data_IF_033224227220
#
_entry.id   IF_033224227220
#
_cell.length_a   1.000
_cell.length_b   1.000
_cell.length_c   1.000
_cell.angle_alpha   90.00
_cell.angle_beta   90.00
_cell.angle_gamma   90.00
#
_symmetry.space_group_name_H-M   'P 1'
#
loop_
_entity.id
_entity.type
_entity.pdbx_description
1 polymer ?
#
# COMPACT_ATOMS: atom_id res chain seq x y z
N UNK A 1 6.84 28.26 -0.86
CA UNK A 1 7.57 27.99 0.43
C UNK A 1 8.47 26.82 0.46
N UNK A 2 9.97 27.27 0.22
CA UNK A 2 10.82 26.37 0.68
C UNK A 2 9.91 26.13 2.28
N UNK A 3 9.66 24.45 2.10
CA UNK A 3 9.52 23.87 3.49
C UNK A 3 7.97 22.92 4.14
N UNK A 4 7.34 23.98 3.35
CA UNK A 4 5.93 22.87 3.02
C UNK A 4 5.85 21.31 2.17
N UNK A 5 5.58 20.70 3.18
CA UNK A 5 5.44 19.14 2.41
C UNK A 5 3.76 19.05 2.41
N UNK A 6 3.52 18.61 0.96
CA UNK A 6 2.30 17.95 0.70
C UNK A 6 1.70 16.87 1.89
N UNK A 7 0.49 17.05 1.93
CA UNK A 7 -0.36 16.12 2.61
C UNK A 7 -1.20 15.26 1.82
N UNK A 8 -1.31 14.17 1.39
CA UNK A 8 -2.20 13.92 1.42
C UNK A 8 -3.22 12.50 2.18
N UNK A 9 -4.37 13.28 2.46
CA UNK A 9 -5.64 12.39 3.38
C UNK A 9 -5.72 11.06 2.46
N UNK A 10 -5.59 9.60 3.10
CA UNK A 10 -6.48 8.52 2.76
C UNK A 10 -7.76 8.22 3.77
N UNK A 11 -8.72 8.11 3.38
CA UNK A 11 -9.77 8.18 4.04
C UNK A 11 -10.35 6.54 3.97
N UNK A 12 -10.19 6.00 5.32
CA UNK A 12 -10.33 4.71 5.37
C UNK A 12 -12.13 4.30 5.28
N UNK A 13 -13.12 5.50 5.45
CA UNK A 13 -14.39 5.48 5.04
C UNK A 13 -14.74 5.13 3.96
N UNK A 14 -13.60 5.94 3.24
CA UNK A 14 -13.96 5.90 1.46
C UNK A 14 -14.03 4.82 0.69
N UNK A 15 -13.75 3.54 1.27
CA UNK A 15 -12.77 2.32 0.78
C UNK A 15 -13.43 1.27 1.76
N UNK A 16 -13.53 0.25 0.89
CA UNK A 16 -13.50 -0.99 1.78
C UNK A 16 -12.78 -2.76 1.21
N UNK A 17 -12.24 -2.49 0.04
CA UNK A 17 -11.45 -3.41 -0.86
C UNK A 17 -10.28 -2.70 -1.29
N UNK A 18 -9.38 -3.47 -1.63
CA UNK A 18 -7.83 -3.05 -2.54
C UNK A 18 -7.85 -2.56 -3.01
N UNK A 19 -8.66 -3.05 -4.15
CA UNK A 19 -9.20 -2.09 -5.39
C UNK A 19 -9.86 -0.49 -5.51
N UNK A 20 -10.63 -0.51 -4.12
CA UNK A 20 -10.84 0.50 -3.51
C UNK A 20 -9.76 1.38 -3.03
N UNK A 21 -9.01 1.13 -2.51
CA UNK A 21 -8.05 1.70 -1.95
C UNK A 21 -6.88 1.94 -3.01
N UNK A 22 -6.98 1.59 -3.96
CA UNK A 22 -6.20 1.84 -5.44
C UNK A 22 -6.44 2.95 -5.77
N UNK A 23 -8.15 3.43 -5.81
CA UNK A 23 -8.55 4.02 -6.55
C UNK A 23 -8.02 5.83 -6.06
N UNK A 24 -8.73 5.06 -4.55
CA UNK A 24 -8.52 6.36 -3.30
C UNK A 24 -6.60 6.25 -3.72
N UNK A 25 -5.73 6.37 -3.59
CA UNK A 25 -4.42 6.53 -3.51
C UNK A 25 -4.06 6.97 -5.36
N UNK A 26 -4.75 6.32 -6.51
CA UNK A 26 -4.98 7.02 -7.68
C UNK A 26 -5.44 8.90 -7.85
N UNK A 27 -6.46 9.22 -7.06
CA UNK A 27 -7.01 10.04 -6.59
C UNK A 27 -6.31 11.05 -5.86
N UNK A 28 -5.92 10.57 -4.89
CA UNK A 28 -5.28 11.69 -4.00
C UNK A 28 -3.78 11.80 -4.14
N UNK A 29 -2.71 11.36 -5.14
CA UNK A 29 -2.02 11.58 -5.25
C UNK A 29 -1.63 12.24 -7.05
N UNK A 30 -2.94 12.23 -7.61
CA UNK A 30 -3.49 12.64 -8.55
C UNK A 30 -2.55 11.69 -9.96
N UNK A 31 -2.32 10.31 -9.79
CA UNK A 31 -2.02 9.65 -10.55
C UNK A 31 -3.20 9.87 -12.00
N UNK A 32 -2.45 9.54 -13.26
CA UNK A 32 -3.16 9.47 -13.88
C UNK A 32 -4.11 8.25 -14.33
N UNK A 33 -4.90 7.54 -15.23
CA UNK A 33 -5.38 6.16 -15.62
C UNK A 33 -4.55 4.72 -15.14
N UNK A 34 -3.13 5.16 -15.66
CA UNK A 34 -2.67 3.90 -16.33
C UNK A 34 -1.69 3.63 -15.18
N UNK A 35 -1.90 4.00 -13.73
CA UNK A 35 -1.03 3.38 -12.92
C UNK A 35 -1.11 1.81 -12.56
N UNK A 36 0.04 1.31 -11.72
CA UNK A 36 0.01 -0.40 -11.83
C UNK A 36 -1.19 -0.89 -10.79
N UNK A 37 -1.64 -0.01 -9.84
CA UNK A 37 -2.51 -0.39 -9.13
C UNK A 37 -1.95 -1.91 -8.15
N UNK A 38 -1.01 -1.93 -7.72
CA UNK A 38 -0.77 -3.47 -7.11
C UNK A 38 0.16 -3.03 -6.12
N UNK A 39 0.98 -3.82 -5.20
CA UNK A 39 1.89 -3.25 -4.21
C UNK A 39 2.90 -3.01 -4.49
N UNK A 40 3.58 -3.95 -5.26
CA UNK A 40 4.99 -3.49 -6.11
C UNK A 40 5.30 -2.14 -6.86
N UNK A 41 3.77 -1.68 -8.02
CA UNK A 41 3.58 -0.42 -8.66
C UNK A 41 3.52 0.79 -7.23
N UNK A 42 2.99 0.63 -6.17
CA UNK A 42 2.79 1.11 -5.00
C UNK A 42 4.35 1.48 -4.67
N UNK A 43 4.85 0.36 -4.40
CA UNK A 43 6.00 0.59 -3.46
C UNK A 43 7.11 1.68 -4.93
N UNK A 44 7.11 1.17 -5.86
CA UNK A 44 7.89 2.02 -7.21
C UNK A 44 7.53 3.42 -7.38
N UNK A 45 6.02 3.80 -7.12
CA UNK A 45 5.53 5.22 -6.89
C UNK A 45 6.07 5.87 -5.75
N UNK A 46 6.10 5.31 -4.68
CA UNK A 46 6.58 5.49 -3.62
C UNK A 46 8.22 6.10 -3.77
N UNK A 47 9.19 5.30 -4.18
CA UNK A 47 10.41 4.87 -4.21
C UNK A 47 10.88 6.20 -5.25
N UNK A 48 10.53 6.49 -6.57
CA UNK A 48 10.82 7.20 -7.71
C UNK A 48 10.50 8.44 -7.11
N UNK A 49 9.25 8.34 -6.71
CA UNK A 49 8.55 9.97 -5.84
C UNK A 49 7.66 10.33 -6.82
N UNK A 50 6.67 10.23 -6.92
CA UNK A 50 5.42 10.16 -8.40
C UNK A 50 4.06 11.24 -7.72
N UNK A 51 3.84 11.90 -8.89
CA UNK A 51 2.53 12.81 -8.21
C UNK A 51 2.42 13.56 -6.97
N UNK A 52 2.09 13.89 -6.16
CA UNK A 52 2.06 15.07 -4.93
C UNK A 52 2.70 14.51 -4.21
N UNK A 53 3.33 13.21 -3.68
CA UNK A 53 4.39 13.23 -3.39
C UNK A 53 6.13 13.27 -3.95
N UNK A 54 6.27 13.70 -5.17
CA UNK A 54 7.24 13.63 -6.00
C UNK A 54 8.80 14.00 -4.74
N UNK A 55 7.78 14.93 -4.32
CA UNK A 55 9.38 15.21 -2.86
C UNK A 55 9.13 14.87 -1.70
N UNK A 56 8.32 13.76 -1.62
CA UNK A 56 7.93 13.53 -0.24
C UNK A 56 6.99 14.23 0.44
N UNK A 57 6.68 13.91 1.66
CA UNK A 57 5.57 14.61 2.25
C UNK A 57 4.88 13.39 3.32
N UNK A 58 3.38 13.90 4.07
CA UNK A 58 2.89 12.91 4.80
C UNK A 58 1.23 12.80 4.15
N UNK A 59 1.15 10.95 4.19
CA UNK A 59 0.86 10.32 3.94
C UNK A 59 -0.38 10.13 5.65
N UNK A 60 -1.61 10.78 5.51
CA UNK A 60 -2.52 10.79 6.50
C UNK A 60 -3.71 9.70 6.64
N UNK A 61 -3.71 9.01 7.40
CA UNK A 61 -4.72 7.54 7.14
C UNK A 61 -5.75 7.92 8.10
N UNK A 62 -6.85 8.40 7.43
CA UNK A 62 -7.86 8.55 8.84
C UNK A 62 -8.46 7.20 8.40
N UNK A 63 -9.44 7.05 9.98
CA UNK A 63 -10.47 5.70 10.26
C UNK A 63 -9.27 4.57 9.89
N UNK A 64 -7.94 4.73 10.64
CA UNK A 64 -7.00 3.35 9.91
C UNK A 64 -7.42 2.09 10.38
N UNK A 65 -8.51 2.21 11.93
CA UNK A 65 -8.67 0.81 12.32
C UNK A 65 -10.19 0.18 11.55
N UNK A 66 -10.75 1.07 10.81
CA UNK A 66 -11.37 0.36 9.87
C UNK A 66 -11.00 0.11 8.49
N UNK A 67 -10.19 0.34 8.35
CA UNK A 67 -9.16 -0.26 7.04
C UNK A 67 -8.63 -1.33 7.24
N UNK A 68 -7.53 -1.28 8.45
CA UNK A 68 -7.42 -2.62 9.37
C UNK A 68 -8.27 -3.85 9.08
N UNK A 69 -9.62 -3.49 9.35
CA UNK A 69 -10.65 -4.47 9.02
C UNK A 69 -10.65 -5.17 8.01
N UNK A 70 -10.90 -4.16 7.07
CA UNK A 70 -11.39 -4.19 5.35
C UNK A 70 -10.16 -4.82 4.56
N UNK A 71 -8.90 -4.79 5.08
CA UNK A 71 -7.45 -4.96 4.87
C UNK A 71 -7.41 -5.82 5.18
N UNK A 72 -7.90 -6.67 5.98
CA UNK A 72 -7.13 -7.44 7.33
C UNK A 72 -7.06 -9.36 6.78
N UNK A 73 -7.24 -10.05 7.50
CA UNK A 73 -6.95 -11.75 7.69
C UNK A 73 -7.93 -11.68 6.39
N UNK A 74 -9.04 -11.45 5.77
CA UNK A 74 -10.23 -12.77 5.03
C UNK A 74 -9.37 -11.82 3.77
N UNK A 75 -9.36 -10.45 3.66
CA UNK A 75 -8.84 -9.79 2.19
C UNK A 75 -7.99 -10.38 1.60
N UNK A 76 -6.79 -10.62 2.98
CA UNK A 76 -5.13 -11.12 2.83
C UNK A 76 -5.57 -12.53 2.08
N UNK A 77 -6.03 -13.54 2.55
CA UNK A 77 -6.23 -15.04 2.23
C UNK A 77 -7.29 -14.77 0.67
N UNK A 78 -8.30 -13.87 0.60
CA UNK A 78 -9.02 -14.03 -1.05
C UNK A 78 -8.33 -13.44 -2.00
N UNK A 79 -7.15 -12.74 -1.62
CA UNK A 79 -6.06 -12.32 -3.22
C UNK A 79 -4.86 -13.17 -2.89
N UNK A 80 -4.26 -13.81 -2.15
CA UNK A 80 -3.84 -15.24 -2.37
C UNK A 80 -4.72 -16.33 -3.29
N UNK A 81 -5.68 -16.79 -2.57
CA UNK A 81 -6.48 -17.65 -3.41
C UNK A 81 -6.89 -16.59 -4.69
N UNK A 82 -6.91 -15.75 -5.09
CA UNK A 82 -6.84 -15.51 -6.32
C UNK A 82 -5.95 -15.33 -7.25
N UNK A 83 -4.57 -15.15 -6.34
CA UNK A 83 -3.65 -15.00 -7.83
C UNK A 83 -2.62 -16.44 -8.22
N UNK A 84 -3.30 -17.62 -6.30
CA UNK A 84 -2.72 -18.73 -6.95
C UNK A 84 -3.27 -19.37 -7.98
N UNK A 85 -5.15 -18.95 -8.49
CA UNK A 85 -6.24 -19.24 -9.25
C UNK A 85 -5.48 -19.33 -10.63
N UNK A 86 -4.79 -17.73 -10.40
CA UNK A 86 -4.19 -17.70 -11.91
C UNK A 86 -3.17 -17.37 -12.40
N UNK A 87 -2.26 -17.90 -11.34
CA UNK A 87 -1.11 -18.51 -11.62
C UNK A 87 -0.75 -19.30 -12.41
N UNK A 88 0.79 -19.45 -13.22
CA UNK A 88 1.25 -20.53 -14.43
C UNK A 88 1.79 -21.81 -13.18
N UNK A 89 1.35 -22.66 -14.03
CA UNK A 89 2.08 -23.91 -13.03
C UNK A 89 3.39 -24.30 -12.46
N UNK A 90 4.66 -23.03 -12.91
CA UNK A 90 5.88 -22.80 -12.33
C UNK A 90 5.41 -22.27 -10.86
N UNK A 91 4.90 -21.58 -10.77
CA UNK A 91 4.75 -20.67 -9.43
C UNK A 91 3.19 -21.57 -8.48
N UNK A 92 2.80 -22.05 -8.88
CA UNK A 92 1.72 -22.79 -8.29
C UNK A 92 1.95 -23.07 -6.73
N UNK A 93 3.12 -23.88 -6.76
CA UNK A 93 3.89 -24.36 -5.37
C UNK A 93 4.31 -23.57 -4.28
N UNK A 94 4.65 -22.79 -4.96
CA UNK A 94 5.32 -21.60 -4.01
C UNK A 94 4.23 -20.70 -3.31
N UNK A 95 3.15 -20.32 -4.31
CA UNK A 95 2.26 -19.33 -3.69
C UNK A 95 1.20 -20.59 -3.62
N UNK A 96 1.16 -21.49 -3.41
CA UNK A 96 0.20 -22.32 -2.09
C UNK A 96 0.62 -22.43 -0.57
N UNK A 97 2.18 -22.57 -0.83
CA UNK A 97 3.14 -22.45 0.34
C UNK A 97 2.55 -21.11 1.06
N UNK A 98 2.45 -19.95 0.59
CA UNK A 98 2.98 -18.80 0.34
C UNK A 98 1.05 -18.25 1.45
N UNK A 99 0.25 -19.19 0.57
CA UNK A 99 -1.42 -19.28 1.24
C UNK A 99 -1.02 -20.34 2.42
N UNK A 100 -0.59 -21.20 2.93
CA UNK A 100 -0.55 -21.83 3.88
C UNK A 100 -0.15 -21.56 4.76
N UNK A 101 1.29 -20.40 4.61
CA UNK A 101 2.11 -20.35 5.71
C UNK A 101 1.21 -18.78 6.05
N UNK A 102 0.63 -18.21 5.62
CA UNK A 102 -0.36 -17.49 5.87
C UNK A 102 -1.69 -17.76 6.42
N UNK A 103 -2.18 -18.45 6.36
CA UNK A 103 -3.60 -19.40 7.12
C UNK A 103 -2.92 -19.68 8.38
N UNK A 104 -1.49 -20.11 8.89
CA UNK A 104 -0.87 -20.94 10.38
C UNK A 104 -0.01 -19.37 10.73
N UNK A 105 -0.99 -17.93 10.23
CA UNK A 105 -0.18 -16.98 11.29
C UNK A 105 0.90 -16.39 10.72
N UNK A 106 1.46 -17.02 9.47
CA UNK A 106 3.05 -16.57 8.68
C UNK A 106 2.73 -15.45 7.70
N UNK A 107 2.95 -14.42 7.86
CA UNK A 107 2.68 -13.26 7.19
C UNK A 107 2.06 -12.04 7.75
N UNK A 108 2.03 -11.26 6.47
CA UNK A 108 1.53 -9.67 6.95
C UNK A 108 0.08 -9.90 6.05
N UNK A 109 -0.97 -9.22 6.65
CA UNK A 109 -1.82 -8.74 6.33
C UNK A 109 -2.20 -7.29 5.38
N UNK A 110 -2.61 -7.33 4.15
CA UNK A 110 -2.63 -6.63 3.12
C UNK A 110 -2.11 -5.25 3.78
N UNK A 111 -3.44 -4.65 4.74
CA UNK A 111 -3.21 -3.27 5.39
C UNK A 111 -1.31 -3.58 6.15
N UNK A 112 -1.08 -4.20 6.63
CA UNK A 112 0.52 -4.05 7.41
C UNK A 112 1.46 -4.32 6.49
N UNK A 113 1.12 -4.75 4.91
CA UNK A 113 2.12 -4.82 4.14
C UNK A 113 2.01 -3.47 3.55
N UNK A 114 1.08 -2.35 3.33
CA UNK A 114 0.69 -1.44 2.70
C UNK A 114 1.51 -0.10 4.07
N UNK A 115 1.31 -0.36 4.87
CA UNK A 115 1.70 0.60 5.87
C UNK A 115 3.25 0.32 6.13
N UNK A 116 3.84 -1.06 5.84
CA UNK A 116 5.03 -1.38 5.65
C UNK A 116 5.94 -0.36 4.84
N UNK A 117 5.17 -0.96 3.40
CA UNK A 117 5.66 -0.30 2.06
C UNK A 117 5.82 1.40 2.43
N UNK A 118 4.51 2.04 3.30
CA UNK A 118 4.45 3.59 2.90
C UNK A 118 6.17 3.67 4.31
N UNK A 119 6.27 3.13 5.45
CA UNK A 119 7.47 3.66 6.09
C UNK A 119 8.74 3.32 5.68
N UNK A 120 8.88 2.43 4.63
CA UNK A 120 10.07 1.94 4.05
C UNK A 120 10.15 3.23 3.02
N UNK A 121 9.57 3.78 2.98
CA UNK A 121 10.29 5.05 2.22
C UNK A 121 10.03 6.72 3.10
N UNK A 122 9.98 6.18 4.23
CA UNK A 122 10.25 7.37 5.30
C UNK A 122 11.47 7.77 5.40
N UNK A 123 11.49 9.35 5.64
CA UNK A 123 12.63 10.01 6.39
C UNK A 123 14.19 9.19 6.81
N UNK A 124 15.13 9.35 5.98
CA UNK A 124 16.31 8.42 7.16
C UNK A 124 16.95 9.35 6.94
N UNK A 125 17.16 10.65 7.80
CA UNK A 125 17.91 11.69 7.42
C UNK A 125 19.38 11.78 6.75
N UNK A 126 18.82 11.41 5.70
CA UNK A 126 19.93 11.64 4.40
C UNK A 126 19.64 13.14 3.93
N UNK A 127 21.12 13.85 3.78
CA UNK A 127 20.43 15.37 3.12
C UNK A 127 20.11 15.10 1.91
N UNK A 128 19.12 15.93 1.82
CA UNK A 128 18.75 15.95 0.30
C UNK A 128 17.83 14.71 -0.34
N UNK A 129 17.16 13.75 1.21
CA UNK A 129 16.26 13.17 0.87
C UNK A 129 15.00 13.78 1.26
N UNK A 130 13.88 14.01 0.96
CA UNK A 130 12.74 13.61 1.54
C UNK A 130 11.70 12.50 1.32
N UNK A 131 11.62 12.16 2.74
CA UNK A 131 11.03 10.58 2.67
C UNK A 131 8.99 11.28 2.83
N UNK A 132 8.55 9.69 2.92
CA UNK A 132 7.21 9.81 2.97
C UNK A 132 6.77 9.71 4.10
N UNK A 133 5.96 10.70 5.51
CA UNK A 133 5.63 9.98 6.55
C UNK A 133 4.44 9.51 6.68
N UNK A 134 4.16 8.54 7.79
CA UNK A 134 2.90 8.32 7.62
C UNK A 134 2.22 8.58 9.17
N UNK A 135 1.07 8.62 8.50
CA UNK A 135 0.08 9.33 10.47
C UNK A 135 -0.69 8.25 10.23
N UNK A 136 -1.41 7.61 11.24
CA UNK A 136 -2.90 6.79 11.44
C UNK A 136 -3.26 7.35 12.71
N UNK A 137 -4.94 7.80 11.66
CA UNK A 137 -5.24 8.99 12.48
C UNK A 137 -6.84 7.97 12.81
#
# INVERSE_FOLDING_TARGET
>A
MAGQRPTILIDGLRFGSLGEFWDEVGRELQLGMAWGRELDAFDDLLGVGTGVLAHGGTVRWLAAEVSRGHLGYEATVQRLIDRLALSPVSLRRERRRVLEDFTHGKGLTLFDQIVAIIRDHGPRGAPGREGVELVLA
#
